data_IF_133672667030
#
_entry.id   IF_133672667030
#
_cell.length_a   1.000
_cell.length_b   1.000
_cell.length_c   1.000
_cell.angle_alpha   90.00
_cell.angle_beta   90.00
_cell.angle_gamma   90.00
#
_symmetry.space_group_name_H-M   'P 1'
#
loop_
_entity.id
_entity.type
_entity.pdbx_description
1 polymer ?
#
# COMPACT_ATOMS: atom_id res chain seq x y z
N UNK A 1 -15.04 -1.82 -16.40
CA UNK A 1 -13.91 -1.90 -17.45
C UNK A 1 -13.01 -1.16 -17.83
N UNK A 2 -11.96 -0.64 -17.51
CA UNK A 2 -11.34 0.39 -18.16
C UNK A 2 -10.78 0.08 -19.31
N UNK A 3 -11.30 0.38 -20.24
CA UNK A 3 -11.06 -0.01 -21.81
C UNK A 3 -11.29 -1.21 -22.46
N UNK A 4 -11.98 -1.68 -21.62
CA UNK A 4 -12.72 -3.38 -21.99
C UNK A 4 -11.81 -4.38 -21.77
N UNK A 5 -10.20 -4.09 -21.23
CA UNK A 5 -9.57 -5.29 -20.84
C UNK A 5 -9.92 -6.02 -19.71
N UNK A 6 -9.66 -6.92 -19.58
CA UNK A 6 -9.73 -7.87 -18.60
C UNK A 6 -8.74 -7.47 -17.04
N UNK A 7 -7.95 -7.07 -17.28
CA UNK A 7 -6.88 -6.82 -16.42
C UNK A 7 -6.22 -5.47 -16.78
N UNK A 8 -5.84 -4.76 -15.67
CA UNK A 8 -4.92 -3.45 -15.39
C UNK A 8 -3.81 -3.12 -15.85
N UNK A 9 -3.05 -3.07 -17.41
CA UNK A 9 -2.13 -3.38 -17.43
C UNK A 9 -1.65 -1.63 -17.91
N UNK A 10 -2.40 -0.46 -17.41
CA UNK A 10 -1.62 0.55 -17.52
C UNK A 10 -0.58 0.60 -15.59
N UNK A 11 0.22 1.43 -16.27
CA UNK A 11 1.01 2.21 -14.98
C UNK A 11 0.36 3.83 -15.17
N UNK A 12 -0.39 3.83 -13.85
CA UNK A 12 -1.62 5.08 -13.69
C UNK A 12 -0.32 6.44 -12.94
N UNK A 13 -0.30 7.79 -13.30
CA UNK A 13 -0.10 8.58 -12.88
C UNK A 13 -0.34 9.03 -10.92
N UNK A 14 0.37 9.25 -10.23
CA UNK A 14 0.05 9.09 -9.22
C UNK A 14 -1.25 10.83 -9.07
N UNK A 15 -2.53 10.41 -8.17
CA UNK A 15 -3.11 11.57 -8.24
C UNK A 15 -2.54 12.75 -7.79
N UNK A 16 -2.78 13.84 -8.59
CA UNK A 16 -2.57 15.56 -7.72
C UNK A 16 -2.84 15.70 -6.43
N UNK A 17 -4.09 15.10 -6.08
CA UNK A 17 -4.39 15.41 -4.91
C UNK A 17 -4.99 13.83 -4.08
N UNK A 18 -3.79 13.62 -2.73
CA UNK A 18 -4.47 12.49 -2.58
C UNK A 18 -6.01 11.84 -2.36
N UNK A 19 -6.10 10.93 -2.81
CA UNK A 19 -7.83 10.04 -2.55
C UNK A 19 -7.91 9.41 -1.18
N UNK A 20 -8.83 10.11 -0.46
CA UNK A 20 -9.44 9.10 0.68
C UNK A 20 -9.87 7.89 -0.15
N UNK A 21 -9.23 6.81 0.24
CA UNK A 21 -9.17 5.24 0.24
C UNK A 21 -10.13 4.79 1.29
N UNK A 22 -11.32 4.33 1.22
CA UNK A 22 -12.47 4.18 2.27
C UNK A 22 -12.20 2.81 2.70
N UNK A 23 -11.23 2.27 3.77
CA UNK A 23 -10.48 1.27 4.23
C UNK A 23 -9.70 1.04 5.08
N UNK A 24 -9.48 -0.06 5.89
CA UNK A 24 -8.84 -0.14 7.17
C UNK A 24 -7.39 -0.91 7.10
N UNK A 25 -6.11 -0.27 7.54
CA UNK A 25 -4.94 -1.24 7.59
C UNK A 25 -4.33 -0.38 8.56
N UNK A 26 -3.94 -1.65 9.54
CA UNK A 26 -2.72 -0.72 10.00
C UNK A 26 -1.43 -0.45 9.61
N UNK A 27 -1.26 -0.14 8.63
CA UNK A 27 -0.10 1.04 7.61
C UNK A 27 -0.51 2.17 7.97
N UNK A 28 -1.85 2.26 8.12
CA UNK A 28 -2.24 3.95 8.63
C UNK A 28 -1.78 4.18 10.04
N UNK A 29 -1.38 3.52 11.06
CA UNK A 29 -0.67 3.79 12.15
C UNK A 29 0.82 4.36 11.92
N UNK A 30 1.16 3.45 11.43
CA UNK A 30 2.56 3.02 10.78
C UNK A 30 2.86 4.77 9.82
N UNK A 31 2.64 5.04 9.47
CA UNK A 31 2.24 6.31 8.45
C UNK A 31 2.18 7.33 9.40
N UNK A 32 1.78 7.71 10.02
CA UNK A 32 2.13 8.70 11.45
C UNK A 32 3.55 8.72 12.21
N UNK A 33 4.62 7.74 11.63
CA UNK A 33 5.79 7.25 12.47
C UNK A 33 6.77 7.81 11.64
N UNK A 34 6.66 7.59 10.17
CA UNK A 34 7.51 7.06 9.15
C UNK A 34 7.20 7.35 7.65
N UNK A 35 8.06 8.07 6.83
CA UNK A 35 7.40 8.51 5.39
C UNK A 35 6.92 6.70 4.74
N UNK A 36 5.98 6.72 4.39
CA UNK A 36 5.29 5.53 3.73
C UNK A 36 4.47 5.92 2.28
N UNK A 37 5.04 4.81 1.62
CA UNK A 37 5.05 4.45 0.18
C UNK A 37 3.98 3.19 -0.06
N UNK A 38 3.27 3.06 -0.94
CA UNK A 38 2.95 1.91 -1.41
C UNK A 38 2.53 1.65 -3.22
N UNK A 39 2.34 0.94 -3.31
CA UNK A 39 2.03 0.34 -4.71
C UNK A 39 0.98 -1.19 -4.55
N UNK A 40 0.08 -0.84 -5.61
CA UNK A 40 -1.11 -1.69 -5.97
C UNK A 40 -0.30 -2.39 -7.31
N UNK A 41 -0.46 -3.71 -7.32
CA UNK A 41 -0.57 -4.47 -8.58
C UNK A 41 -2.04 -5.67 -9.43
N UNK A 42 -2.12 -5.89 -10.27
CA UNK A 42 -2.96 -6.58 -11.30
C UNK A 42 -3.01 -8.01 -10.57
N UNK A 43 -3.94 -7.99 -9.39
CA UNK A 43 -3.60 -9.87 -9.24
C UNK A 43 -5.00 -10.06 -9.75
N UNK A 44 -5.93 -9.79 -10.09
CA UNK A 44 -7.17 -10.37 -10.61
C UNK A 44 -7.86 -9.24 -10.93
N UNK A 45 -8.83 -10.13 -12.10
CA UNK A 45 -9.91 -9.17 -12.94
C UNK A 45 -10.65 -8.08 -12.52
N UNK A 46 -10.25 -7.24 -13.93
CA UNK A 46 -10.60 -5.61 -13.19
C UNK A 46 -12.52 -5.30 -13.09
N UNK A 47 -13.07 -4.88 -12.16
CA UNK A 47 -14.72 -5.04 -11.57
C UNK A 47 -15.07 -6.66 -10.81
N UNK A 48 -13.79 -7.20 -10.04
CA UNK A 48 -14.00 -8.21 -9.67
C UNK A 48 -14.51 -7.55 -8.47
N UNK A 49 -15.59 -7.93 -7.79
CA UNK A 49 -15.88 -7.57 -6.27
C UNK A 49 -15.01 -7.58 -5.10
N UNK A 50 -14.98 -6.74 -4.45
CA UNK A 50 -14.00 -7.00 -3.21
C UNK A 50 -14.11 -7.88 -2.42
N UNK A 51 -13.41 -8.30 -1.47
CA UNK A 51 -13.92 -9.44 -0.70
C UNK A 51 -14.59 -10.27 -1.07
N UNK A 52 -14.31 -11.13 -2.18
CA UNK A 52 -15.14 -12.02 -2.54
C UNK A 52 -14.36 -12.90 -3.36
N UNK A 53 -15.17 -14.42 -3.42
CA UNK A 53 -14.63 -15.86 -3.73
C UNK A 53 -13.76 -16.26 -4.37
N UNK A 54 -14.16 -14.66 -6.20
CA UNK A 54 -13.85 -14.94 -7.23
C UNK A 54 -12.23 -13.91 -7.09
N UNK A 55 -12.07 -13.08 -6.36
CA UNK A 55 -10.76 -12.34 -5.87
C UNK A 55 -9.61 -13.50 -5.17
N UNK A 56 -10.39 -14.23 -4.48
CA UNK A 56 -9.77 -15.44 -3.85
C UNK A 56 -9.09 -16.31 -4.65
N UNK A 57 -9.88 -16.90 -5.82
CA UNK A 57 -9.76 -17.78 -6.76
C UNK A 57 -8.11 -17.09 -7.74
N UNK A 58 -8.84 -15.79 -8.26
CA UNK A 58 -7.63 -15.57 -9.30
C UNK A 58 -6.41 -14.82 -8.13
N UNK A 59 -6.55 -14.55 -7.11
CA UNK A 59 -5.17 -14.60 -6.10
C UNK A 59 -4.22 -16.04 -6.14
N UNK A 60 -4.70 -17.01 -5.96
CA UNK A 60 -4.30 -18.51 -5.90
C UNK A 60 -4.07 -18.89 -7.46
N UNK A 61 -4.07 -18.07 -8.37
CA UNK A 61 -3.62 -18.59 -9.53
C UNK A 61 -2.81 -17.66 -10.82
N UNK A 62 -2.42 -18.15 -11.86
CA UNK A 62 -1.09 -17.39 -11.96
C UNK A 62 -1.11 -16.37 -12.57
N UNK A 63 -2.32 -15.49 -12.50
CA UNK A 63 -2.53 -13.79 -12.54
C UNK A 63 -2.51 -13.18 -11.44
N UNK A 64 -2.64 -13.97 -9.93
CA UNK A 64 -2.10 -13.20 -8.84
C UNK A 64 -0.53 -13.94 -8.58
N UNK A 65 -0.28 -14.61 -8.64
CA UNK A 65 1.48 -15.19 -8.28
C UNK A 65 2.40 -13.91 -9.61
N UNK A 66 1.65 -13.55 -10.67
CA UNK A 66 2.64 -12.76 -11.71
C UNK A 66 2.08 -11.52 -11.20
N UNK A 67 1.01 -11.04 -10.18
CA UNK A 67 1.09 -9.75 -9.73
C UNK A 67 2.20 -9.50 -8.86
N UNK A 68 2.12 -10.75 -7.77
CA UNK A 68 2.44 -10.43 -6.74
C UNK A 68 4.29 -10.62 -6.77
N UNK A 69 4.83 -11.38 -8.17
CA UNK A 69 5.83 -11.24 -8.18
C UNK A 69 6.52 -10.34 -8.90
N UNK A 70 5.55 -9.23 -9.64
CA UNK A 70 5.80 -7.57 -10.25
C UNK A 70 5.87 -6.96 -8.77
N UNK A 71 5.26 -7.02 -8.08
CA UNK A 71 5.07 -6.26 -6.25
C UNK A 71 6.53 -6.78 -5.80
N UNK A 72 6.92 -7.81 -6.00
CA UNK A 72 8.40 -7.89 -5.06
C UNK A 72 9.17 -7.45 -5.78
N UNK A 73 9.09 -7.44 -6.75
CA UNK A 73 10.68 -6.93 -7.84
C UNK A 73 10.08 -5.10 -7.82
N UNK A 74 9.21 -4.55 -7.39
CA UNK A 74 8.88 -3.23 -7.36
C UNK A 74 9.68 -2.73 -6.29
N UNK A 75 9.31 -3.48 -4.81
CA UNK A 75 9.43 -3.38 -3.75
C UNK A 75 11.22 -3.15 -3.43
N UNK A 76 11.31 -4.50 -4.03
CA UNK A 76 12.94 -4.58 -3.86
C UNK A 76 13.86 -3.35 -4.92
N UNK A 77 13.42 -2.94 -6.08
CA UNK A 77 14.09 -1.84 -6.61
C UNK A 77 14.01 -0.82 -5.53
N UNK A 78 12.48 -0.12 -5.08
CA UNK A 78 12.60 0.46 -4.42
C UNK A 78 13.56 0.62 -3.12
N UNK A 79 13.65 -0.29 -2.76
CA UNK A 79 14.29 -0.27 -1.62
C UNK A 79 16.09 -0.29 -1.96
N UNK A 80 16.56 -0.62 -2.93
CA UNK A 80 18.05 -0.56 -3.37
C UNK A 80 18.08 0.72 -3.73
N UNK A 81 17.17 1.17 -4.49
CA UNK A 81 17.02 2.83 -4.86
C UNK A 81 17.11 3.94 -3.25
N UNK A 82 16.28 3.50 -2.35
CA UNK A 82 16.71 4.57 -1.37
C UNK A 82 18.07 4.06 -0.70
N UNK A 83 18.63 2.82 -0.85
CA UNK A 83 19.80 2.68 -0.44
C UNK A 83 21.16 3.48 -1.23
N UNK A 84 20.42 3.68 -2.11
CA UNK A 84 21.51 3.90 -3.25
C UNK A 84 21.76 5.91 -3.35
N UNK A 85 20.55 6.34 -3.61
CA UNK A 85 20.25 7.58 -3.77
C UNK A 85 19.61 8.36 -1.90
N UNK A 86 20.93 8.82 -1.72
CA UNK A 86 20.60 9.56 -0.07
C UNK A 86 19.38 10.50 0.01
N UNK A 87 19.66 11.46 -1.52
CA UNK A 87 18.71 12.82 -1.54
C UNK A 87 17.08 12.30 -1.75
N UNK A 88 17.29 11.15 -2.33
CA UNK A 88 15.59 10.62 -2.87
C UNK A 88 15.12 10.30 -1.20
N UNK A 89 15.67 9.54 -0.16
CA UNK A 89 15.45 8.97 1.14
C UNK A 89 15.55 10.75 2.23
N UNK A 90 16.13 11.95 1.69
CA UNK A 90 16.08 13.03 2.50
C UNK A 90 14.68 13.29 2.03
N UNK A 91 14.74 13.78 0.62
CA UNK A 91 13.41 14.22 -0.14
C UNK A 91 12.05 13.48 1.06
N UNK A 92 11.93 12.26 1.41
CA UNK A 92 10.57 11.65 1.28
C UNK A 92 10.72 11.68 3.07
N UNK A 93 11.73 12.10 3.60
CA UNK A 93 11.49 12.67 5.05
C UNK A 93 11.45 13.87 5.77
N UNK A 94 11.73 14.84 4.50
CA UNK A 94 11.38 16.22 4.53
C UNK A 94 10.09 16.53 4.46
N UNK A 95 9.35 15.66 3.18
CA UNK A 95 7.65 15.40 2.49
C UNK A 95 6.74 15.07 4.11
N UNK A 96 7.47 14.39 4.89
CA UNK A 96 7.14 13.49 5.89
C UNK A 96 6.92 14.87 7.11
N UNK A 97 7.81 15.16 7.28
CA UNK A 97 7.68 16.18 8.09
C UNK A 97 7.34 17.49 8.47
N UNK A 98 6.74 17.81 7.10
CA UNK A 98 6.14 19.13 6.33
C UNK A 98 4.53 18.53 7.01
N UNK A 99 4.30 17.46 5.90
CA UNK A 99 2.74 16.85 6.00
C UNK A 99 2.20 16.88 7.46
N UNK A 100 3.30 16.47 9.09
CA UNK A 100 3.20 16.39 10.03
C UNK A 100 3.36 17.41 11.05
N UNK A 101 3.60 18.30 10.38
CA UNK A 101 3.90 20.02 11.19
C UNK A 101 2.78 20.33 12.25
N UNK A 102 2.04 19.93 11.87
CA UNK A 102 0.64 20.41 12.81
C UNK A 102 -0.66 19.33 13.08
N UNK A 103 0.24 18.37 13.00
CA UNK A 103 -0.65 17.10 13.16
C UNK A 103 0.14 15.78 14.64
N UNK A 104 -0.70 15.42 15.58
CA UNK A 104 -0.28 14.91 15.79
C UNK A 104 -1.13 13.48 15.83
N UNK A 105 -0.17 12.22 16.25
CA UNK A 105 -0.77 10.82 16.40
C UNK A 105 -1.17 10.69 18.34
N UNK A 106 -2.56 10.45 17.68
CA UNK A 106 -3.28 10.00 19.11
C UNK A 106 -3.64 8.39 18.91
N UNK A 107 -3.29 7.45 19.57
CA UNK A 107 -3.49 6.15 19.32
C UNK A 107 -5.08 5.68 19.82
N UNK A 108 -5.78 5.22 19.12
CA UNK A 108 -7.21 4.78 19.14
C UNK A 108 -7.15 3.39 20.28
N UNK A 109 -5.98 2.98 20.89
CA UNK A 109 -6.32 1.68 21.36
C UNK A 109 -5.91 2.02 22.88
N UNK A 110 -7.05 1.96 23.78
CA UNK A 110 -7.10 2.23 25.26
C UNK A 110 -5.66 2.07 25.98
N UNK A 111 -5.42 2.88 26.65
CA UNK A 111 -4.30 3.14 27.70
C UNK A 111 -4.55 1.23 28.51
N UNK A 112 -3.53 0.77 28.46
CA UNK A 112 -3.33 -0.21 29.53
C UNK A 112 -3.88 -1.94 28.75
N UNK A 113 -4.36 -1.47 27.76
CA UNK A 113 -4.48 -2.96 26.22
C UNK A 113 -3.68 -3.47 25.81
N UNK A 114 -3.45 -4.57 25.94
CA UNK A 114 -2.35 -5.32 25.78
C UNK A 114 -2.86 -6.38 24.96
N UNK A 115 -1.98 -6.62 23.62
CA UNK A 115 -2.48 -7.92 22.76
C UNK A 115 -2.66 -8.83 22.74
N UNK A 116 -3.49 -9.86 21.88
CA UNK A 116 -4.09 -10.91 22.21
C UNK A 116 -2.90 -11.75 22.45
N UNK A 117 -2.86 -12.78 23.86
CA UNK A 117 -2.00 -13.76 24.07
C UNK A 117 -2.05 -14.99 23.15
N UNK A 118 -2.88 -15.23 22.99
CA UNK A 118 -3.68 -16.31 22.09
C UNK A 118 -4.49 -16.23 20.37
N UNK A 119 -3.93 -16.14 19.62
CA UNK A 119 -5.27 -16.55 18.66
C UNK A 119 -5.17 -18.04 18.48
N UNK A 120 -6.60 -18.60 19.03
CA UNK A 120 -7.00 -19.97 18.81
C UNK A 120 -7.58 -20.58 17.55
#
# INVERSE_FOLDING_TARGET
>A
MKDGKPLNDTIEDLPAVPQDDPGSTDVGDISWHVPTGGLSTACFAADSPGHSWQNVAAIGSPIGHKGMLVAAKVLALSLVDLLQEPETLAAAKADFQERMRDRTYTTRIPKGQKAPQSIR
#
